data_IF_536675259578
#
_entry.id   IF_536675259578
#
_cell.length_a   1.000
_cell.length_b   1.000
_cell.length_c   1.000
_cell.angle_alpha   90.00
_cell.angle_beta   90.00
_cell.angle_gamma   90.00
#
_symmetry.space_group_name_H-M   'P 1'
#
loop_
_entity.id
_entity.type
_entity.pdbx_description
1 polymer ?
#
# COMPACT_ATOMS: atom_id res chain seq x y z
N UNK A 1 -25.17 58.69 8.96
CA UNK A 1 -23.88 58.32 8.27
C UNK A 1 -22.60 57.41 8.59
N UNK A 2 -22.22 57.61 9.37
CA UNK A 2 -20.92 56.66 9.58
C UNK A 2 -20.85 55.55 10.41
N UNK A 3 -22.27 55.27 11.19
CA UNK A 3 -22.72 54.22 12.21
C UNK A 3 -23.40 53.18 11.06
N UNK A 4 -23.77 53.72 10.27
CA UNK A 4 -25.29 53.15 8.86
C UNK A 4 -23.48 51.95 8.37
N UNK A 5 -23.12 52.57 7.67
CA UNK A 5 -22.25 51.95 6.72
C UNK A 5 -21.31 50.86 7.31
N UNK A 6 -20.72 51.60 8.67
CA UNK A 6 -19.62 50.07 9.91
C UNK A 6 -21.12 48.79 9.76
N UNK A 7 -22.07 48.71 10.36
CA UNK A 7 -23.56 47.96 10.51
C UNK A 7 -23.43 46.80 9.09
N UNK A 8 -23.33 47.75 8.05
CA UNK A 8 -23.46 47.18 6.97
C UNK A 8 -22.84 46.37 6.12
N UNK A 9 -21.49 46.90 6.72
CA UNK A 9 -20.10 45.66 6.52
C UNK A 9 -19.63 44.82 7.58
N UNK A 10 -20.34 44.61 8.52
CA UNK A 10 -20.50 43.78 9.48
C UNK A 10 -21.48 42.91 9.34
N UNK A 11 -22.80 43.31 8.54
CA UNK A 11 -23.49 42.37 7.93
C UNK A 11 -23.21 41.82 6.36
N UNK A 12 -22.47 42.02 5.95
CA UNK A 12 -22.10 41.55 4.88
C UNK A 12 -20.45 40.75 5.43
N UNK A 13 -19.96 41.05 6.27
CA UNK A 13 -18.58 39.97 6.36
C UNK A 13 -19.48 38.55 7.35
N UNK A 14 -20.70 38.80 7.88
CA UNK A 14 -21.50 37.46 8.63
C UNK A 14 -21.95 36.83 7.52
N UNK A 15 -22.39 37.43 6.41
CA UNK A 15 -23.25 36.55 5.32
C UNK A 15 -22.02 36.01 4.43
N UNK A 16 -20.47 35.91 4.21
CA UNK A 16 -19.50 35.52 3.86
C UNK A 16 -19.01 34.49 4.21
N UNK A 17 -19.58 33.99 5.45
CA UNK A 17 -19.25 32.89 6.24
C UNK A 17 -20.07 31.36 6.13
N UNK A 18 -20.66 31.33 4.88
CA UNK A 18 -21.59 30.61 4.35
C UNK A 18 -20.33 29.66 4.01
N UNK A 19 -19.76 29.15 4.81
CA UNK A 19 -18.80 27.79 4.75
C UNK A 19 -19.36 26.86 3.75
N UNK A 20 -19.23 26.31 2.62
CA UNK A 20 -19.65 25.34 2.06
C UNK A 20 -19.10 24.06 2.44
N UNK A 21 -20.10 23.63 3.97
CA UNK A 21 -19.63 22.00 3.97
C UNK A 21 -19.71 21.73 2.76
N UNK A 22 -19.07 20.76 1.77
CA UNK A 22 -19.02 20.34 1.16
C UNK A 22 -20.07 18.78 1.58
N UNK A 23 -20.85 18.64 1.23
CA UNK A 23 -21.81 17.56 1.91
C UNK A 23 -20.73 15.81 1.73
N UNK A 24 -20.53 15.28 2.77
CA UNK A 24 -19.93 14.25 3.00
C UNK A 24 -20.44 13.04 2.26
N UNK A 25 -19.29 12.88 1.58
CA UNK A 25 -20.07 11.31 0.79
C UNK A 25 -20.24 10.40 1.79
N UNK A 26 -21.68 10.08 1.32
CA UNK A 26 -22.14 8.64 2.36
C UNK A 26 -21.92 7.32 1.65
N UNK A 27 -20.90 6.89 2.41
CA UNK A 27 -20.75 5.68 1.96
C UNK A 27 -20.79 4.21 2.86
N UNK A 28 -21.39 2.97 2.80
CA UNK A 28 -21.70 1.67 3.43
C UNK A 28 -20.23 0.84 3.80
N UNK A 29 -19.89 0.65 5.09
CA UNK A 29 -18.86 -0.02 5.49
C UNK A 29 -19.16 -1.80 5.38
N UNK A 30 -18.81 -2.45 4.37
CA UNK A 30 -18.86 -3.92 4.00
C UNK A 30 -18.01 -4.65 5.28
N UNK A 31 -16.92 -3.94 5.73
CA UNK A 31 -15.90 -5.06 6.70
C UNK A 31 -14.96 -5.36 6.09
N UNK A 32 -14.10 -6.19 6.77
CA UNK A 32 -12.37 -6.85 6.40
C UNK A 32 -13.13 -8.02 5.99
N UNK A 33 -11.71 -8.27 4.76
CA UNK A 33 -12.09 -9.34 3.64
C UNK A 33 -10.92 -9.66 3.32
N UNK A 34 -10.44 -10.47 1.98
CA UNK A 34 -9.06 -10.85 1.65
C UNK A 34 -9.19 -10.29 0.39
N UNK A 35 -8.20 -10.63 -0.85
CA UNK A 35 -8.33 -9.85 -1.98
C UNK A 35 -7.60 -10.71 -2.29
N UNK A 36 -7.50 -11.29 -4.07
CA UNK A 36 -7.00 -11.47 -4.86
C UNK A 36 -6.85 -13.72 -4.78
N UNK A 37 -6.06 -13.52 -4.13
CA UNK A 37 -5.04 -14.96 -4.16
C UNK A 37 -5.92 -15.62 -2.66
N UNK A 38 -6.91 -15.82 -2.20
CA UNK A 38 -7.53 -16.09 -0.92
C UNK A 38 -7.39 -17.62 -1.31
N UNK A 39 -8.28 -18.05 -2.41
CA UNK A 39 -8.39 -19.22 -2.27
C UNK A 39 -7.29 -20.18 -3.55
N UNK A 40 -6.23 -18.99 -4.34
CA UNK A 40 -5.12 -19.94 -5.01
C UNK A 40 -3.79 -20.41 -3.73
N UNK A 41 -3.97 -19.44 -3.22
CA UNK A 41 -2.42 -19.16 -2.15
C UNK A 41 -3.00 -18.98 -0.75
N UNK A 42 -3.27 -19.66 0.06
CA UNK A 42 -3.86 -19.29 1.28
C UNK A 42 -2.40 -18.88 2.50
N UNK A 43 -1.51 -19.38 1.24
CA UNK A 43 -0.38 -18.87 2.62
C UNK A 43 0.21 -17.55 2.44
N UNK A 44 -0.74 -16.79 1.40
CA UNK A 44 0.00 -15.67 1.30
C UNK A 44 -0.94 -14.49 2.80
N UNK A 45 -1.75 -15.17 3.26
CA UNK A 45 -2.68 -14.23 4.51
C UNK A 45 -2.36 -15.63 5.52
N UNK A 46 -1.38 -16.47 5.75
CA UNK A 46 -1.63 -17.48 6.43
C UNK A 46 -1.53 -17.42 7.91
N UNK A 47 -1.11 -16.64 8.14
CA UNK A 47 -1.53 -15.75 9.84
C UNK A 47 -3.17 -14.77 10.54
N UNK A 48 -3.21 -14.35 9.11
CA UNK A 48 -4.97 -13.55 9.73
C UNK A 48 -5.34 -14.45 9.63
N UNK A 49 -5.95 -15.45 8.40
CA UNK A 49 -6.67 -16.39 8.19
C UNK A 49 -6.88 -17.51 9.27
N UNK A 50 -5.79 -17.67 10.20
CA UNK A 50 -5.76 -18.76 11.54
C UNK A 50 -6.50 -17.20 12.62
N UNK A 51 -6.26 -16.64 12.49
CA UNK A 51 -6.96 -15.92 13.78
C UNK A 51 -8.38 -15.36 13.47
N UNK A 52 -8.71 -14.73 12.18
CA UNK A 52 -10.11 -14.89 11.79
C UNK A 52 -11.27 -16.16 12.59
N UNK A 53 -10.87 -17.17 12.54
CA UNK A 53 -11.00 -18.70 13.00
C UNK A 53 -11.79 -18.10 14.54
N UNK A 54 -10.81 -17.48 15.48
CA UNK A 54 -11.20 -17.20 16.62
C UNK A 54 -12.43 -16.26 16.68
N UNK A 55 -14.40 -16.46 16.68
CA UNK A 55 -14.58 -15.76 17.22
C UNK A 55 -14.67 -14.64 18.21
N UNK A 56 -15.39 -13.70 18.09
CA UNK A 56 -15.55 -12.55 19.44
C UNK A 56 -16.23 -13.46 20.24
N UNK A 57 -16.21 -13.12 21.31
CA UNK A 57 -17.05 -13.37 22.31
C UNK A 57 -18.31 -13.02 22.13
N UNK A 58 -19.11 -13.81 22.12
CA UNK A 58 -21.08 -13.67 22.16
C UNK A 58 -21.33 -13.33 20.81
N UNK A 59 -20.59 -13.11 19.65
CA UNK A 59 -20.48 -12.57 18.57
C UNK A 59 -20.56 -13.44 17.07
N UNK A 60 -21.39 -13.32 16.14
CA UNK A 60 -21.09 -13.90 15.05
C UNK A 60 -19.73 -13.39 14.22
N UNK A 61 -18.88 -12.61 14.52
CA UNK A 61 -18.17 -11.94 13.91
C UNK A 61 -17.01 -12.50 14.53
N UNK A 62 -15.60 -12.44 13.89
CA UNK A 62 -13.85 -12.28 14.22
C UNK A 62 -13.38 -11.45 15.04
N UNK A 63 -12.48 -11.79 15.53
CA UNK A 63 -11.93 -10.75 16.90
C UNK A 63 -11.69 -9.49 15.77
N UNK A 64 -10.54 -9.44 14.64
CA UNK A 64 -9.91 -8.66 13.63
C UNK A 64 -11.30 -7.96 12.99
N UNK A 65 -12.40 -8.60 12.75
CA UNK A 65 -13.36 -7.35 12.50
C UNK A 65 -13.98 -7.06 13.09
N UNK A 66 -14.08 -7.51 14.34
CA UNK A 66 -14.81 -6.41 15.72
C UNK A 66 -13.62 -5.53 15.85
N UNK A 67 -12.34 -5.56 16.01
CA UNK A 67 -11.28 -4.53 15.75
C UNK A 67 -11.43 -3.33 15.50
N UNK A 68 -11.75 -3.65 14.21
CA UNK A 68 -11.56 -2.52 12.98
C UNK A 68 -12.97 -1.71 12.90
N UNK A 69 -14.18 -2.61 13.05
CA UNK A 69 -15.52 -2.10 12.92
C UNK A 69 -15.46 -1.45 14.20
N UNK A 70 -15.53 -1.41 15.66
CA UNK A 70 -15.08 -0.51 16.52
C UNK A 70 -14.50 0.66 16.54
N UNK A 71 -13.50 0.68 15.65
CA UNK A 71 -12.51 1.81 15.75
C UNK A 71 -13.39 2.61 14.69
N UNK A 72 -13.66 1.95 13.14
CA UNK A 72 -14.60 3.16 12.14
C UNK A 72 -16.25 3.15 12.75
N UNK A 73 -16.33 3.51 14.00
CA UNK A 73 -17.81 3.99 15.07
C UNK A 73 -16.74 4.55 15.76
N UNK A 74 -16.11 4.75 16.23
CA UNK A 74 -15.79 5.72 17.47
C UNK A 74 -15.18 6.94 16.53
N UNK A 75 -14.48 6.42 15.75
CA UNK A 75 -13.22 7.68 15.21
C UNK A 75 -14.53 8.57 14.03
N UNK A 76 -13.82 9.57 13.83
CA UNK A 76 -14.57 11.05 13.01
C UNK A 76 -13.95 11.18 11.56
N UNK A 77 -14.91 11.06 10.55
CA UNK A 77 -14.09 11.01 9.04
C UNK A 77 -14.16 12.38 8.33
N UNK A 78 -13.42 12.84 8.01
CA UNK A 78 -13.81 14.69 7.72
C UNK A 78 -13.98 14.48 6.47
N UNK A 79 -14.03 13.63 5.18
CA UNK A 79 -14.18 13.70 4.27
C UNK A 79 -16.06 12.45 3.61
N UNK A 80 -15.84 11.86 4.15
CA UNK A 80 -17.48 10.99 4.12
C UNK A 80 -17.73 10.67 5.53
N UNK A 81 -18.90 10.41 5.00
CA UNK A 81 -19.97 9.92 6.40
C UNK A 81 -19.99 8.32 5.73
N UNK A 82 -19.40 7.61 7.02
CA UNK A 82 -19.64 5.92 6.93
C UNK A 82 -20.82 5.51 7.54
N UNK A 83 -21.06 4.52 7.32
CA UNK A 83 -22.54 3.90 7.38
C UNK A 83 -22.22 2.38 7.87
N UNK A 84 -21.92 1.93 8.71
CA UNK A 84 -22.06 0.64 9.50
C UNK A 84 -23.29 -0.32 10.15
N UNK A 85 -23.85 0.45 10.23
CA UNK A 85 -25.41 -0.49 10.06
C UNK A 85 -25.65 -1.88 9.76
N UNK A 86 -25.57 -1.85 8.38
CA UNK A 86 -25.53 -2.68 7.56
C UNK A 86 -24.62 -3.99 7.22
N UNK A 87 -23.63 -3.72 8.03
CA UNK A 87 -22.62 -4.69 7.66
C UNK A 87 -22.81 -6.48 7.23
N UNK A 88 -22.13 -6.24 5.96
CA UNK A 88 -22.36 -7.27 4.90
C UNK A 88 -24.03 -7.68 4.41
N UNK A 89 -24.97 -7.11 5.13
CA UNK A 89 -26.20 -7.04 4.26
C UNK A 89 -26.85 -6.44 3.73
N UNK A 90 -26.04 -7.17 2.08
CA UNK A 90 -26.08 -6.37 1.38
C UNK A 90 -27.28 -6.29 0.55
N UNK A 91 -28.50 -7.03 0.95
CA UNK A 91 -29.76 -6.47 0.56
C UNK A 91 -30.61 -4.94 1.05
N UNK A 92 -30.00 -3.97 1.95
CA UNK A 92 -29.64 -3.01 2.71
C UNK A 92 -29.34 -1.99 1.75
N UNK A 93 -28.60 -2.54 0.93
CA UNK A 93 -27.77 -1.04 0.17
C UNK A 93 -28.91 -0.67 -1.26
N UNK A 94 -28.95 0.41 -0.99
CA UNK A 94 -28.97 1.61 -2.53
C UNK A 94 -28.41 0.93 -3.66
N UNK A 95 -28.81 0.74 -4.64
CA UNK A 95 -28.56 0.28 -6.06
C UNK A 95 -27.46 1.11 -6.21
N UNK A 96 -26.91 2.57 -5.68
CA UNK A 96 -25.89 3.57 -5.90
C UNK A 96 -25.35 3.68 -5.20
N UNK A 97 -24.99 2.81 -4.23
CA UNK A 97 -23.97 2.76 -2.73
C UNK A 97 -23.06 2.82 -3.33
N UNK A 98 -21.72 3.81 -2.55
CA UNK A 98 -20.68 3.66 -2.27
C UNK A 98 -20.19 2.51 -1.26
N UNK A 99 -19.21 1.65 -1.55
CA UNK A 99 -19.25 0.85 -0.17
C UNK A 99 -17.58 0.50 -0.14
N UNK A 100 -17.40 0.63 0.93
CA UNK A 100 -15.81 0.28 1.44
C UNK A 100 -15.46 -1.08 2.53
N UNK A 101 -14.49 -1.23 1.89
CA UNK A 101 -13.64 -2.74 2.17
C UNK A 101 -12.55 -2.56 2.45
N UNK A 102 -11.87 -3.00 3.94
CA UNK A 102 -10.40 -3.14 3.65
C UNK A 102 -10.10 -4.63 3.76
N UNK A 103 -9.39 -5.02 2.57
CA UNK A 103 -9.04 -5.98 2.25
C UNK A 103 -7.49 -6.27 2.66
N UNK A 104 -7.17 -7.31 2.61
CA UNK A 104 -5.67 -7.79 2.93
C UNK A 104 -5.80 -8.74 2.04
N UNK A 105 -4.17 -8.23 1.41
CA UNK A 105 -3.31 -9.16 0.39
C UNK A 105 -2.57 -9.63 0.25
N UNK A 106 -1.83 -9.67 1.64
CA UNK A 106 -0.73 -10.59 1.48
C UNK A 106 -0.18 -10.41 3.08
N UNK A 107 0.24 -11.41 3.55
CA UNK A 107 1.33 -10.97 4.57
C UNK A 107 2.69 -12.02 4.81
N UNK A 108 3.87 -11.57 5.29
CA UNK A 108 5.26 -12.22 5.60
C UNK A 108 5.85 -12.16 6.99
N UNK A 109 6.31 -12.69 7.68
CA UNK A 109 7.33 -12.81 8.90
C UNK A 109 8.67 -13.24 8.31
N UNK A 110 9.57 -12.57 8.62
CA UNK A 110 11.12 -12.83 8.27
C UNK A 110 11.73 -13.11 9.59
N UNK A 111 12.82 -13.24 10.15
CA UNK A 111 13.85 -13.39 11.58
C UNK A 111 14.83 -14.02 11.00
N UNK A 112 15.53 -13.30 11.22
CA UNK A 112 17.30 -13.31 11.43
C UNK A 112 18.47 -13.82 12.91
N UNK A 113 19.14 -14.19 13.22
CA UNK A 113 19.63 -14.06 14.32
C UNK A 113 20.86 -12.71 14.21
N UNK A 114 20.87 -12.12 15.11
CA UNK A 114 21.42 -10.83 15.18
C UNK A 114 22.81 -11.32 16.24
N UNK A 115 24.25 -11.65 15.70
CA UNK A 115 25.55 -11.56 16.89
C UNK A 115 25.52 -10.37 17.68
N UNK A 116 25.49 -9.38 17.14
CA UNK A 116 25.76 -7.94 18.08
C UNK A 116 24.86 -7.73 19.22
N UNK A 117 23.52 -8.35 19.21
CA UNK A 117 22.92 -8.57 20.13
C UNK A 117 22.22 -9.71 20.73
N UNK A 118 22.84 -10.50 20.07
CA UNK A 118 22.56 -11.98 21.00
C UNK A 118 21.05 -11.94 20.94
N UNK A 119 20.34 -11.67 19.93
CA UNK A 119 18.81 -11.85 19.63
C UNK A 119 18.63 -12.01 18.18
N UNK A 120 17.24 -12.84 18.30
CA UNK A 120 16.33 -12.70 16.84
C UNK A 120 15.93 -11.16 16.65
N UNK A 121 15.98 -10.87 15.48
CA UNK A 121 15.29 -9.75 15.01
C UNK A 121 14.45 -10.44 14.15
N UNK A 122 13.48 -9.74 13.74
CA UNK A 122 12.16 -9.85 12.61
C UNK A 122 11.56 -8.94 12.30
N UNK A 123 10.65 -8.71 11.33
CA UNK A 123 9.84 -8.36 11.10
C UNK A 123 8.10 -8.98 10.28
N UNK A 124 7.03 -8.72 11.21
CA UNK A 124 5.95 -9.18 10.87
C UNK A 124 5.66 -7.63 8.74
N UNK A 125 4.90 -8.24 8.45
CA UNK A 125 4.72 -7.08 7.06
C UNK A 125 3.00 -8.01 6.57
N UNK A 126 2.25 -7.04 6.58
CA UNK A 126 0.69 -6.65 6.27
C UNK A 126 0.23 -5.72 5.36
N UNK A 127 0.25 -6.12 4.11
CA UNK A 127 -0.17 -5.15 2.76
C UNK A 127 -1.41 -5.32 2.93
N UNK A 128 -2.38 -4.43 2.73
CA UNK A 128 -4.02 -3.88 2.69
C UNK A 128 -4.39 -2.92 1.81
N UNK A 129 -5.53 -2.92 1.35
CA UNK A 129 -5.99 -1.82 0.54
C UNK A 129 -7.49 -1.35 0.99
N UNK A 130 -7.20 -0.18 1.90
CA UNK A 130 -8.89 0.34 1.54
C UNK A 130 -9.59 0.36 0.08
N UNK A 131 -10.70 0.07 0.27
CA UNK A 131 -11.17 0.05 -1.65
C UNK A 131 -12.52 1.04 -1.11
N UNK A 132 -12.62 1.47 -2.25
CA UNK A 132 -14.18 2.32 -2.56
C UNK A 132 -14.90 1.94 -3.87
N UNK A 133 -15.99 1.26 -3.85
CA UNK A 133 -16.31 0.22 -4.94
C UNK A 133 -17.95 0.91 -5.02
N UNK A 134 -18.66 0.83 -6.55
CA UNK A 134 -20.05 0.40 -6.48
C UNK A 134 -20.71 -0.12 -6.68
N UNK A 135 -21.48 -0.77 -5.53
CA UNK A 135 -22.50 -1.60 -4.91
C UNK A 135 -22.96 -2.22 -6.67
N UNK A 136 -23.87 -1.79 -7.00
CA UNK A 136 -24.43 -2.37 -8.32
C UNK A 136 -23.65 -2.71 -9.23
N UNK A 137 -22.59 -1.96 -10.02
CA UNK A 137 -21.94 -2.30 -10.98
C UNK A 137 -20.59 -3.52 -10.64
N UNK A 138 -20.37 -3.40 -8.98
CA UNK A 138 -18.98 -3.72 -8.58
C UNK A 138 -17.85 -3.44 -9.55
N UNK A 139 -17.86 -2.01 -9.60
CA UNK A 139 -16.73 -1.16 -10.24
C UNK A 139 -16.05 -0.71 -9.56
N UNK A 140 -14.61 -0.67 -9.23
CA UNK A 140 -13.79 0.03 -8.42
C UNK A 140 -13.82 1.43 -8.25
N UNK A 141 -14.31 2.09 -7.40
CA UNK A 141 -14.00 3.58 -7.74
C UNK A 141 -12.55 4.06 -7.12
N UNK A 142 -12.01 3.12 -6.05
CA UNK A 142 -10.92 4.08 -5.31
C UNK A 142 -10.18 2.79 -4.66
N UNK A 143 -8.91 2.28 -4.68
CA UNK A 143 -8.19 2.04 -3.62
C UNK A 143 -7.23 2.86 -3.43
N UNK A 144 -6.42 2.45 -2.25
CA UNK A 144 -5.72 3.23 -1.41
C UNK A 144 -4.71 2.40 -0.46
N UNK A 145 -3.56 1.98 -1.21
CA UNK A 145 -2.83 0.64 -0.42
C UNK A 145 -2.02 1.32 0.64
N UNK A 146 -2.19 0.44 2.05
CA UNK A 146 -1.26 0.39 3.28
C UNK A 146 -0.50 -0.60 3.25
N UNK A 147 0.15 -0.26 4.47
CA UNK A 147 0.96 -1.78 5.07
C UNK A 147 0.88 -1.30 6.37
N UNK A 148 1.47 -2.62 7.24
CA UNK A 148 1.84 -2.79 8.62
C UNK A 148 3.06 -3.58 8.82
N UNK A 149 3.92 -2.71 9.31
CA UNK A 149 4.98 -3.49 9.64
C UNK A 149 5.89 -3.37 10.92
N UNK A 150 5.98 -4.58 11.19
CA UNK A 150 5.92 -4.74 12.87
C UNK A 150 7.38 -5.36 13.31
N UNK A 151 8.52 -4.71 13.91
CA UNK A 151 9.71 -5.27 14.10
C UNK A 151 9.65 -5.91 15.26
N UNK A 152 10.05 -7.38 15.45
CA UNK A 152 9.87 -8.33 16.37
C UNK A 152 11.06 -8.43 17.04
N UNK A 153 11.56 -8.33 18.06
CA UNK A 153 12.65 -8.90 19.37
C UNK A 153 12.64 -10.14 20.02
N UNK A 154 13.49 -10.99 19.55
CA UNK A 154 13.23 -12.66 20.65
C UNK A 154 14.63 -13.01 20.97
N UNK A 155 14.68 -13.12 22.05
CA UNK A 155 15.94 -14.13 22.49
C UNK A 155 15.80 -15.56 22.08
N UNK A 156 14.93 -16.11 21.53
CA UNK A 156 15.17 -17.24 20.56
C UNK A 156 14.37 -17.36 19.59
N UNK A 157 14.39 -18.18 18.28
CA UNK A 157 13.81 -18.31 17.16
C UNK A 157 12.36 -18.36 17.89
N UNK A 158 10.94 -17.78 16.57
CA UNK A 158 9.68 -18.01 17.09
C UNK A 158 9.28 -19.24 16.15
N UNK A 159 8.28 -19.72 17.02
CA UNK A 159 7.74 -20.45 16.23
C UNK A 159 6.15 -19.78 15.39
N UNK A 160 5.47 -20.48 15.00
CA UNK A 160 4.25 -20.33 14.41
C UNK A 160 3.38 -20.05 15.09
N UNK A 161 3.72 -20.30 16.69
CA UNK A 161 2.10 -20.19 17.28
C UNK A 161 2.62 -19.02 18.58
N UNK A 162 3.98 -18.49 18.59
CA UNK A 162 4.48 -17.51 18.75
C UNK A 162 4.84 -16.21 18.29
N UNK A 163 4.85 -16.59 17.32
CA UNK A 163 4.04 -15.39 15.54
C UNK A 163 2.93 -15.40 16.31
N UNK A 164 1.80 -15.81 15.55
CA UNK A 164 0.57 -15.56 16.61
C UNK A 164 -0.13 -15.18 17.28
N UNK A 165 0.59 -15.28 18.48
CA UNK A 165 0.27 -14.70 19.73
C UNK A 165 1.05 -13.21 19.71
N UNK A 166 1.70 -12.72 18.65
CA UNK A 166 2.41 -11.19 19.19
C UNK A 166 1.38 -10.81 17.83
N UNK A 167 1.22 -11.24 16.49
CA UNK A 167 0.29 -10.53 15.54
C UNK A 167 -1.03 -10.44 15.91
N UNK A 168 -2.10 -10.99 16.66
CA UNK A 168 -2.87 -11.22 17.56
C UNK A 168 -2.95 -10.09 18.80
N UNK A 169 -2.10 -10.21 19.31
CA UNK A 169 -1.76 -8.60 20.61
C UNK A 169 -1.85 -7.40 19.75
N UNK A 170 -0.83 -7.35 18.67
CA UNK A 170 -0.91 -6.30 17.50
C UNK A 170 -1.88 -5.76 17.35
N UNK A 171 -3.23 -6.73 16.57
CA UNK A 171 -4.15 -6.47 15.98
C UNK A 171 -5.35 -5.71 17.23
N UNK A 172 -5.20 -6.34 17.99
CA UNK A 172 -6.48 -6.43 19.50
C UNK A 172 -5.60 -5.13 20.18
N UNK A 173 -4.44 -5.03 20.65
CA UNK A 173 -3.83 -4.15 21.52
C UNK A 173 -3.42 -2.74 21.45
N UNK A 174 -2.73 -2.89 20.12
CA UNK A 174 -1.89 -1.76 19.75
C UNK A 174 -2.63 -1.07 18.68
N UNK A 175 -4.34 -1.47 18.21
CA UNK A 175 -5.52 -0.74 17.43
C UNK A 175 -4.72 0.28 16.24
N UNK A 176 -3.85 -1.09 15.61
CA UNK A 176 -3.26 -0.44 14.03
C UNK A 176 -4.09 0.55 13.19
N UNK A 177 -5.57 -0.31 13.14
CA UNK A 177 -6.63 -0.32 12.49
C UNK A 177 -7.05 1.36 12.68
N UNK A 178 -6.38 2.13 13.77
CA UNK A 178 -6.50 3.75 13.37
C UNK A 178 -6.04 4.58 12.78
N UNK A 179 -4.90 3.63 12.36
CA UNK A 179 -4.55 4.69 10.74
C UNK A 179 -5.15 4.12 9.69
N UNK A 180 -6.48 3.86 9.72
CA UNK A 180 -7.18 3.86 8.39
C UNK A 180 -8.08 4.93 8.49
N UNK A 181 -8.48 5.60 9.47
CA UNK A 181 -8.77 7.05 9.43
C UNK A 181 -8.24 8.00 9.51
N UNK A 182 -6.97 7.81 10.00
CA UNK A 182 -6.02 9.34 9.21
C UNK A 182 -5.28 8.77 7.69
N UNK A 183 -5.36 7.43 7.32
CA UNK A 183 -5.15 7.47 5.79
C UNK A 183 -6.31 7.90 4.82
N UNK A 184 -7.73 7.66 5.16
CA UNK A 184 -8.41 7.89 4.57
C UNK A 184 -8.69 9.72 4.67
N UNK A 185 -8.53 10.03 5.68
CA UNK A 185 -8.55 11.81 6.02
C UNK A 185 -8.14 12.39 5.53
N UNK A 186 -6.37 11.66 4.82
CA UNK A 186 -5.84 12.49 3.92
C UNK A 186 -6.16 12.42 2.28
N UNK A 187 -7.00 11.66 2.01
CA UNK A 187 -7.32 11.18 0.50
C UNK A 187 -8.91 12.28 0.21
N UNK A 188 -9.05 12.87 -0.78
CA UNK A 188 -10.11 13.71 -1.88
C UNK A 188 -10.76 12.34 -2.30
N UNK A 189 -11.57 11.67 -1.29
CA UNK A 189 -12.63 10.63 -2.43
C UNK A 189 -13.49 11.36 -3.02
N UNK A 190 -13.60 10.70 -4.23
CA UNK A 190 -14.94 11.43 -5.34
C UNK A 190 -15.82 10.26 -5.68
N UNK A 191 -16.84 9.80 -6.02
CA UNK A 191 -17.81 9.27 -6.44
C UNK A 191 -17.81 8.99 -7.68
N UNK A 192 -16.38 9.63 -9.05
CA UNK A 192 -15.78 9.03 -9.74
C UNK A 192 -14.63 9.91 -10.28
N UNK A 193 -13.90 9.09 -10.70
CA UNK A 193 -12.13 9.37 -11.10
C UNK A 193 -12.24 9.96 -12.05
N UNK A 194 -11.84 10.71 -13.29
CA UNK A 194 -11.66 11.19 -14.51
C UNK A 194 -10.26 10.56 -15.36
N UNK A 195 -9.31 10.63 -14.30
CA UNK A 195 -7.88 10.02 -15.12
C UNK A 195 -7.54 9.11 -13.09
N UNK A 196 -7.30 7.97 -13.88
CA UNK A 196 -6.51 7.03 -12.82
C UNK A 196 -5.06 6.74 -13.29
N UNK A 197 -4.38 6.06 -12.32
CA UNK A 197 -2.82 5.67 -12.51
C UNK A 197 -3.12 4.31 -11.70
N UNK A 198 -2.04 3.17 -12.32
CA UNK A 198 -1.78 2.28 -12.10
C UNK A 198 -0.55 1.37 -12.38
N UNK A 199 0.29 0.66 -11.65
CA UNK A 199 1.18 -0.45 -12.35
C UNK A 199 0.54 -1.74 -12.93
N UNK A 200 0.50 -1.69 -14.46
CA UNK A 200 0.09 -2.30 -15.48
C UNK A 200 1.07 -3.45 -15.66
N UNK A 201 2.27 -3.73 -15.65
CA UNK A 201 3.17 -4.92 -15.92
C UNK A 201 4.51 -4.51 -15.04
N UNK A 202 4.97 -5.58 -14.26
CA UNK A 202 6.01 -5.78 -13.69
C UNK A 202 6.85 -6.81 -14.44
N UNK A 203 8.24 -6.38 -14.51
CA UNK A 203 9.35 -7.73 -15.12
C UNK A 203 10.38 -8.08 -14.28
N UNK A 204 10.31 -9.33 -14.03
CA UNK A 204 11.85 -9.66 -13.46
C UNK A 204 13.11 -9.98 -14.13
N UNK A 205 14.28 -9.15 -14.71
CA UNK A 205 15.00 -9.93 -15.39
C UNK A 205 15.66 -11.36 -14.52
N UNK A 206 15.87 -11.88 -15.39
CA UNK A 206 16.77 -13.20 -14.87
C UNK A 206 17.80 -13.04 -13.71
N UNK A 207 18.37 -12.05 -14.26
CA UNK A 207 19.78 -11.54 -13.35
C UNK A 207 19.32 -11.02 -11.93
N UNK A 208 18.01 -10.78 -12.02
CA UNK A 208 17.58 -10.10 -10.39
C UNK A 208 16.96 -11.33 -9.93
N UNK A 209 16.29 -12.22 -10.59
CA UNK A 209 15.80 -13.84 -10.28
C UNK A 209 16.61 -14.41 -9.97
N UNK A 210 18.14 -14.47 -10.03
CA UNK A 210 19.20 -15.35 -9.08
C UNK A 210 19.51 -14.88 -8.14
N UNK A 211 18.86 -13.75 -7.49
CA UNK A 211 19.06 -13.04 -6.05
C UNK A 211 18.18 -13.39 -5.06
N UNK A 212 17.02 -13.68 -5.24
CA UNK A 212 15.60 -13.78 -5.04
C UNK A 212 15.86 -15.05 -4.00
N UNK A 213 15.03 -15.31 -2.93
CA UNK A 213 14.64 -16.95 -2.31
C UNK A 213 13.95 -18.19 -3.46
N UNK A 214 14.44 -18.91 -2.77
CA UNK A 214 14.02 -20.33 -3.69
C UNK A 214 12.25 -20.07 -3.86
N UNK A 215 11.57 -19.81 -2.34
CA UNK A 215 10.21 -20.34 -2.53
C UNK A 215 9.63 -19.00 -3.23
N UNK A 216 9.97 -17.71 -3.52
CA UNK A 216 9.42 -16.53 -4.53
C UNK A 216 9.66 -16.88 -6.42
N UNK A 217 11.17 -17.54 -6.37
CA UNK A 217 11.49 -18.25 -7.71
C UNK A 217 10.19 -18.97 -7.87
N UNK A 218 9.49 -19.78 -7.55
CA UNK A 218 8.55 -20.83 -7.17
C UNK A 218 6.83 -19.75 -7.49
N UNK A 219 7.10 -19.02 -7.28
CA UNK A 219 5.79 -18.35 -7.23
C UNK A 219 5.89 -16.57 -7.58
N UNK A 220 6.33 -16.33 -8.96
CA UNK A 220 6.57 -15.32 -9.42
C UNK A 220 5.63 -14.01 -10.12
N UNK A 221 3.93 -14.61 -9.70
CA UNK A 221 3.22 -13.51 -9.77
C UNK A 221 3.15 -13.20 -8.52
N UNK A 222 3.38 -14.11 -7.44
CA UNK A 222 3.56 -13.21 -6.18
C UNK A 222 4.88 -12.25 -5.58
N UNK A 223 5.53 -12.83 -6.11
CA UNK A 223 6.79 -11.22 -6.26
C UNK A 223 6.71 -10.23 -7.33
N UNK A 224 6.12 -10.32 -8.59
CA UNK A 224 5.36 -9.08 -9.20
C UNK A 224 3.96 -8.36 -8.34
N UNK A 225 3.56 -9.36 -8.05
CA UNK A 225 2.40 -8.57 -7.23
C UNK A 225 2.91 -7.78 -5.60
N UNK A 226 3.67 -8.19 -4.94
CA UNK A 226 4.47 -7.31 -3.84
C UNK A 226 5.51 -6.30 -4.25
N UNK A 227 5.81 -6.17 -5.55
CA UNK A 227 6.49 -5.25 -6.18
C UNK A 227 5.77 -4.33 -6.45
N UNK A 228 4.53 -4.46 -6.90
CA UNK A 228 3.50 -3.25 -7.94
C UNK A 228 2.89 -2.56 -6.47
N UNK A 229 2.79 -3.53 -5.50
CA UNK A 229 1.98 -2.91 -4.45
C UNK A 229 3.16 -1.93 -3.81
N UNK A 230 4.20 -2.32 -3.58
CA UNK A 230 5.06 -1.58 -2.52
C UNK A 230 5.59 -0.35 -3.42
N UNK A 231 5.35 -0.22 -4.78
CA UNK A 231 5.36 0.79 -5.51
C UNK A 231 4.10 1.49 -5.61
N UNK A 232 2.87 0.95 -5.65
CA UNK A 232 1.84 1.76 -5.51
C UNK A 232 1.42 2.50 -4.14
N UNK A 233 2.10 1.81 -2.74
CA UNK A 233 1.84 2.48 -1.57
C UNK A 233 2.38 3.77 -1.65
N UNK A 234 3.60 3.66 -2.21
CA UNK A 234 4.59 4.70 -2.21
C UNK A 234 4.13 6.04 -2.87
N UNK A 235 4.04 5.64 -4.01
CA UNK A 235 3.30 6.31 -4.79
C UNK A 235 1.27 7.29 -4.38
N UNK A 236 0.93 6.22 -3.60
CA UNK A 236 -0.42 6.68 -3.07
C UNK A 236 -0.58 7.39 -2.17
N UNK A 237 0.36 6.89 -0.89
CA UNK A 237 0.96 7.43 0.34
C UNK A 237 1.65 9.13 0.02
N UNK A 238 2.91 8.87 -0.73
CA UNK A 238 3.82 10.61 -1.22
C UNK A 238 2.63 11.44 -1.79
N UNK A 239 1.58 11.26 -2.32
CA UNK A 239 0.70 12.51 -3.10
C UNK A 239 -0.78 12.46 -2.61
N UNK A 240 -0.92 11.78 -1.98
CA UNK A 240 -2.73 11.15 -1.99
C UNK A 240 -3.30 11.07 -2.77
N UNK A 241 -2.94 10.07 -3.68
CA UNK A 241 -3.48 9.58 -4.94
C UNK A 241 -4.21 7.93 -5.16
N UNK A 242 -5.50 7.73 -5.50
CA UNK A 242 -5.81 6.52 -5.25
C UNK A 242 -5.08 5.80 -6.55
N UNK A 243 -5.00 5.06 -6.23
CA UNK A 243 -4.36 3.86 -7.28
C UNK A 243 -4.93 2.57 -7.81
N UNK A 244 -5.59 2.38 -9.41
CA UNK A 244 -5.78 1.10 -9.79
C UNK A 244 -4.63 -0.39 -9.16
N UNK A 245 -5.66 -1.08 -8.42
CA UNK A 245 -4.56 -2.40 -7.84
C UNK A 245 -4.09 -3.23 -9.12
N UNK A 246 -2.83 -3.38 -9.19
CA UNK A 246 -2.22 -4.35 -9.62
C UNK A 246 -2.88 -6.16 -9.59
N UNK A 247 -3.14 -6.42 -11.19
CA UNK A 247 -3.58 -8.28 -11.02
C UNK A 247 -2.93 -8.31 -12.33
N UNK A 248 -1.74 -9.47 -12.32
CA UNK A 248 -1.26 -9.89 -13.48
C UNK A 248 -2.40 -11.04 -13.90
N UNK A 249 -1.56 -10.72 -16.13
CA UNK A 249 -2.69 -11.87 -16.44
C UNK A 249 -3.93 -11.56 -17.43
N UNK A 250 -4.45 -10.68 -16.79
CA UNK A 250 -5.62 -10.19 -17.55
C UNK A 250 -5.87 -8.64 -18.68
N UNK A 251 -5.47 -9.08 -19.88
CA UNK A 251 -5.32 -7.74 -20.63
C UNK A 251 -6.82 -7.82 -21.22
N UNK A 252 -8.19 -8.14 -20.61
CA UNK A 252 -9.42 -7.72 -20.71
C UNK A 252 -10.49 -8.33 -19.68
N UNK A 253 -11.00 -7.49 -19.37
CA UNK A 253 -11.80 -8.31 -17.67
C UNK A 253 -11.21 -8.16 -16.56
N UNK A 254 -10.37 -6.83 -16.41
CA UNK A 254 -9.54 -6.93 -15.21
C UNK A 254 -10.21 -7.00 -13.71
N UNK A 255 -10.51 -8.15 -12.77
CA UNK A 255 -10.92 -8.08 -11.93
C UNK A 255 -10.19 -8.20 -10.65
N UNK A 256 -10.75 -8.05 -9.18
CA UNK A 256 -10.37 -8.33 -8.29
C UNK A 256 -11.15 -9.42 -7.10
N UNK A 257 -11.02 -10.21 -6.64
CA UNK A 257 -11.56 -10.85 -6.07
C UNK A 257 -11.85 -10.84 -4.60
N UNK A 258 -13.07 -10.68 -3.82
CA UNK A 258 -12.55 -9.69 -2.82
C UNK A 258 -13.80 -11.01 -1.61
N UNK A 259 -13.01 -11.71 -0.50
CA UNK A 259 -13.99 -12.66 0.39
C UNK A 259 -13.98 -12.09 1.42
N UNK A 260 -14.90 -11.87 1.63
CA UNK A 260 -15.46 -11.05 3.42
C UNK A 260 -15.06 -12.61 4.14
N UNK A 261 -14.40 -12.03 5.69
CA UNK A 261 -14.05 -13.15 6.65
C UNK A 261 -15.66 -13.60 7.11
N UNK A 262 -16.50 -12.86 7.08
CA UNK A 262 -17.51 -13.25 7.92
C UNK A 262 -18.63 -13.54 6.95
N UNK A 263 -18.04 -13.91 5.67
CA UNK A 263 -18.74 -14.56 4.68
C UNK A 263 -18.40 -15.52 3.57
N UNK A 264 -19.00 -16.65 3.35
CA UNK A 264 -18.83 -17.20 2.43
C UNK A 264 -18.58 -16.67 0.63
N UNK A 265 -19.07 -15.83 0.49
CA UNK A 265 -19.30 -15.12 -1.01
C UNK A 265 -18.12 -14.58 -1.14
N UNK A 266 -17.97 -14.68 -2.15
CA UNK A 266 -16.95 -13.90 -3.02
C UNK A 266 -17.65 -13.41 -3.52
N UNK A 267 -17.06 -11.41 -4.32
CA UNK A 267 -17.20 -10.67 -4.98
C UNK A 267 -15.99 -10.70 -6.03
N UNK A 268 -16.50 -10.54 -7.29
CA UNK A 268 -15.55 -9.92 -8.19
C UNK A 268 -16.11 -8.25 -8.39
N UNK A 269 -14.90 -8.05 -8.18
CA UNK A 269 -14.65 -6.14 -8.48
C UNK A 269 -14.34 -5.97 -9.68
N UNK A 270 -14.89 -5.36 -10.60
CA UNK A 270 -13.97 -4.41 -11.93
C UNK A 270 -13.34 -3.84 -11.45
N UNK A 271 -12.02 -3.68 -12.15
CA UNK A 271 -11.08 -2.82 -11.92
C UNK A 271 -11.11 -2.11 -13.10
N UNK A 272 -11.01 -0.47 -13.03
CA UNK A 272 -10.86 0.32 -14.39
C UNK A 272 -9.47 0.14 -15.00
N UNK A 273 -9.61 0.39 -16.21
CA UNK A 273 -8.14 0.38 -16.90
C UNK A 273 -7.59 1.95 -16.16
N UNK A 274 -6.19 2.16 -16.15
CA UNK A 274 -5.56 3.09 -15.61
C UNK A 274 -5.72 3.96 -16.80
N UNK A 275 -5.65 4.98 -17.13
CA UNK A 275 -5.21 6.19 -17.88
C UNK A 275 -3.36 6.07 -18.32
N UNK A 276 -3.14 6.38 -17.12
CA UNK A 276 -1.46 6.19 -16.76
C UNK A 276 -1.18 4.80 -16.67
N UNK A 277 -0.55 4.41 -17.42
CA UNK A 277 0.46 2.98 -17.19
C UNK A 277 1.74 3.03 -16.31
N UNK A 278 2.37 2.40 -15.35
CA UNK A 278 3.34 2.18 -14.49
C UNK A 278 3.98 0.95 -14.86
N UNK A 279 5.01 0.63 -15.64
CA UNK A 279 6.08 -0.59 -16.36
C UNK A 279 6.93 -0.29 -14.73
N UNK A 280 6.90 -1.72 -14.16
CA UNK A 280 8.22 -1.53 -13.45
C UNK A 280 9.27 -2.62 -14.17
N UNK A 281 10.28 -2.59 -14.44
CA UNK A 281 11.33 -3.66 -14.65
C UNK A 281 12.39 -3.64 -13.75
N UNK A 282 12.59 -4.90 -12.96
CA UNK A 282 14.19 -4.97 -12.08
C UNK A 282 14.90 -5.65 -12.90
N UNK A 283 15.51 -4.74 -12.73
CA UNK A 283 17.25 -5.07 -13.38
C UNK A 283 17.72 -5.93 -12.71
N UNK A 284 18.01 -5.95 -11.99
CA UNK A 284 19.16 -6.67 -10.42
C UNK A 284 19.23 -6.15 -9.53
N UNK A 285 19.99 -6.92 -8.75
CA UNK A 285 20.53 -6.13 -7.55
C UNK A 285 22.22 -6.05 -7.26
N UNK A 286 23.04 -5.53 -6.33
CA UNK A 286 24.42 -6.14 -6.34
C UNK A 286 24.76 -6.06 -4.70
N UNK A 287 25.63 -6.71 -4.09
CA UNK A 287 25.82 -6.65 -3.59
C UNK A 287 27.71 -6.28 -3.07
N UNK A 288 28.25 -5.26 -2.79
CA UNK A 288 29.82 -4.87 -3.22
C UNK A 288 30.09 -4.52 -1.64
N UNK A 289 31.30 -5.54 -1.13
CA UNK A 289 32.18 -5.19 0.05
C UNK A 289 33.01 -3.61 -0.51
N UNK A 290 32.19 -2.82 0.80
CA UNK A 290 32.88 -1.26 0.67
C UNK A 290 34.17 -1.06 1.74
N UNK A 291 34.21 -1.96 3.00
CA UNK A 291 34.88 -1.72 4.06
C UNK A 291 35.28 -3.40 4.62
N UNK A 292 36.08 -3.50 5.21
CA UNK A 292 36.35 -4.44 6.07
C UNK A 292 37.06 -4.19 7.52
N UNK A 293 36.38 -3.91 8.39
CA UNK A 293 37.47 -4.28 9.57
C UNK A 293 37.60 -5.59 10.29
N UNK A 294 38.08 -5.29 11.50
CA UNK A 294 38.23 -6.49 12.47
C UNK A 294 37.03 -7.08 13.09
N UNK A 295 36.08 -6.24 13.16
CA UNK A 295 34.82 -6.70 13.85
C UNK A 295 33.58 -6.80 13.17
N UNK A 296 33.60 -5.85 12.20
CA UNK A 296 31.98 -5.45 11.04
C UNK A 296 32.53 -5.37 9.36
N UNK A 297 32.05 -5.85 8.24
CA UNK A 297 32.21 -5.72 7.44
C UNK A 297 31.25 -4.67 6.97
N UNK A 298 31.37 -3.49 5.95
CA UNK A 298 30.73 -2.37 5.20
C UNK A 298 29.76 -3.24 3.93
N UNK A 299 28.81 -3.47 3.94
CA UNK A 299 28.05 -3.82 2.84
C UNK A 299 27.74 -2.73 1.50
N UNK A 300 27.78 -2.26 0.37
CA UNK A 300 26.59 -1.57 -0.35
C UNK A 300 25.80 -2.56 -1.10
N UNK A 301 24.32 -2.26 -0.73
CA UNK A 301 23.28 -3.21 -1.39
C UNK A 301 22.65 -2.20 -2.45
N UNK A 302 22.71 -2.56 -3.96
CA UNK A 302 22.15 -1.57 -5.04
C UNK A 302 21.19 -2.22 -5.48
N UNK A 303 20.13 -1.55 -5.83
CA UNK A 303 18.84 -2.30 -6.56
C UNK A 303 18.74 -1.41 -7.92
N UNK A 304 18.42 -1.96 -9.11
CA UNK A 304 18.56 -1.19 -10.39
C UNK A 304 16.93 -1.39 -10.75
N UNK A 305 16.27 -0.27 -11.70
CA UNK A 305 14.87 -0.32 -11.88
C UNK A 305 14.89 0.23 -12.81
N UNK A 306 14.18 -0.30 -13.95
CA UNK A 306 13.69 0.85 -14.74
C UNK A 306 11.78 0.86 -15.12
N UNK A 307 11.53 2.29 -14.76
CA UNK A 307 10.51 2.48 -14.82
C UNK A 307 10.25 3.24 -16.27
N UNK A 308 8.65 2.74 -17.05
CA UNK A 308 8.05 3.73 -17.72
C UNK A 308 6.59 4.21 -17.56
N UNK A 309 6.62 5.39 -17.42
CA UNK A 309 5.37 5.53 -17.15
C UNK A 309 4.39 6.11 -18.41
N UNK A 310 3.34 6.11 -19.31
CA UNK A 310 3.14 6.46 -20.53
C UNK A 310 1.61 6.22 -20.38
N UNK A 311 0.67 6.77 -21.54
CA UNK A 311 -0.52 7.08 -21.26
C UNK A 311 -0.43 6.40 -22.97
N UNK A 312 -1.19 5.36 -23.24
CA UNK A 312 -1.65 4.35 -24.24
C UNK A 312 -1.88 4.94 -25.06
N UNK A 313 -3.53 5.79 -25.04
CA UNK A 313 -3.97 6.23 -25.99
C UNK A 313 -3.99 7.13 -26.63
N UNK A 314 -2.76 7.96 -26.28
CA UNK A 314 -1.87 9.01 -26.75
C UNK A 314 -0.74 8.77 -27.11
N UNK A 315 -0.40 7.50 -27.29
CA UNK A 315 0.78 6.99 -27.58
C UNK A 315 2.33 7.88 -26.87
N UNK A 316 1.93 8.31 -25.56
CA UNK A 316 2.80 9.40 -24.66
C UNK A 316 3.71 8.67 -23.92
N UNK A 317 5.12 8.68 -23.82
CA UNK A 317 5.78 8.57 -22.72
C UNK A 317 6.37 9.57 -22.19
N UNK A 318 5.98 9.40 -20.73
CA UNK A 318 6.19 10.91 -19.74
C UNK A 318 7.49 10.94 -18.68
N UNK A 319 7.57 9.04 -18.23
CA UNK A 319 9.31 8.57 -18.52
C UNK A 319 9.34 7.42 -18.26
N UNK A 320 10.42 7.36 -18.81
CA UNK A 320 11.39 5.65 -19.07
C UNK A 320 12.95 5.96 -18.58
N UNK A 321 12.90 5.39 -17.67
CA UNK A 321 14.60 5.49 -17.03
C UNK A 321 14.80 4.67 -16.12
N UNK A 322 15.98 4.08 -16.11
CA UNK A 322 16.78 3.46 -14.73
C UNK A 322 17.43 4.26 -13.91
N UNK A 323 16.44 3.84 -12.71
CA UNK A 323 16.80 4.59 -11.50
C UNK A 323 17.84 3.62 -10.56
N UNK A 324 18.79 4.04 -9.66
CA UNK A 324 19.07 3.03 -8.84
C UNK A 324 19.59 3.17 -7.54
N UNK A 325 19.00 2.66 -6.47
CA UNK A 325 19.18 2.54 -5.05
C UNK A 325 20.31 2.31 -4.47
N UNK A 326 21.10 2.90 -3.40
CA UNK A 326 21.90 2.40 -2.67
C UNK A 326 22.14 2.11 -1.22
N UNK A 327 21.93 1.25 -0.46
CA UNK A 327 22.02 1.08 0.95
C UNK A 327 23.20 0.60 1.55
N UNK A 328 24.02 1.16 2.30
CA UNK A 328 25.05 0.98 3.61
C UNK A 328 24.24 0.07 4.64
N UNK A 329 25.08 -1.37 4.68
CA UNK A 329 24.52 -2.40 5.76
C UNK A 329 26.11 -2.41 6.43
N UNK A 330 26.22 -2.58 7.46
CA UNK A 330 27.25 -2.86 8.40
C UNK A 330 26.64 -4.24 8.85
N UNK A 331 27.70 -5.29 8.79
CA UNK A 331 27.67 -6.60 9.10
C UNK A 331 28.58 -6.87 9.91
N UNK A 332 28.24 -7.80 11.26
CA UNK A 332 29.25 -7.97 12.19
C UNK A 332 29.93 -9.70 11.63
N UNK A 333 31.11 -9.70 11.72
CA UNK A 333 32.12 -10.79 11.33
C UNK A 333 31.53 -11.98 11.67
N UNK A 334 31.14 -11.88 13.06
CA UNK A 334 30.41 -13.10 13.66
C UNK A 334 28.89 -13.46 13.33
N UNK A 335 28.32 -12.73 12.00
CA UNK A 335 26.67 -12.63 11.31
C UNK A 335 26.99 -13.94 10.48
N UNK A 336 26.65 -15.32 11.15
CA UNK A 336 26.44 -16.53 10.01
C UNK A 336 25.34 -16.50 8.99
N UNK A 337 24.05 -16.19 9.42
CA UNK A 337 22.64 -15.94 8.96
C UNK A 337 22.58 -14.73 8.52
N UNK A 338 22.76 -14.39 7.45
CA UNK A 338 22.30 -13.04 6.33
C UNK A 338 21.38 -13.35 5.44
N UNK A 339 20.71 -12.71 5.66
CA UNK A 339 18.99 -12.91 4.74
C UNK A 339 19.63 -11.17 3.28
N UNK A 340 20.42 -11.66 2.31
CA UNK A 340 20.61 -10.87 1.67
C UNK A 340 19.31 -10.31 0.60
N UNK A 341 18.39 -10.94 0.62
CA UNK A 341 16.98 -10.72 -0.05
C UNK A 341 16.51 -9.65 0.87
N UNK A 342 16.21 -9.56 1.96
CA UNK A 342 15.90 -8.86 3.04
C UNK A 342 16.31 -7.40 2.52
N UNK A 343 17.76 -7.30 2.37
CA UNK A 343 18.50 -6.01 2.65
C UNK A 343 17.69 -5.72 1.52
N UNK A 344 18.33 -6.22 -0.09
CA UNK A 344 17.93 -5.61 -1.44
C UNK A 344 16.35 -5.35 -1.11
N UNK A 345 15.89 -6.16 -0.93
CA UNK A 345 13.81 -5.76 -0.64
C UNK A 345 13.60 -4.13 0.22
N UNK A 346 14.34 -3.43 1.11
CA UNK A 346 14.26 -2.85 1.67
C UNK A 346 15.42 -1.68 0.67
N UNK A 347 15.97 -1.82 -0.10
CA UNK A 347 16.53 -1.13 -0.49
C UNK A 347 15.94 -0.93 -2.31
N UNK A 348 14.81 -1.71 -2.36
CA UNK A 348 13.84 -1.54 -3.14
C UNK A 348 13.02 -0.39 -3.04
N UNK A 349 12.51 -0.96 -2.08
CA UNK A 349 11.23 0.09 -1.42
C UNK A 349 11.90 1.60 -0.92
N UNK A 350 13.30 2.04 -0.74
CA UNK A 350 13.74 3.40 -0.59
C UNK A 350 13.99 3.85 -1.82
N UNK A 351 14.43 3.36 -3.03
CA UNK A 351 14.41 3.39 -4.18
C UNK A 351 13.10 3.91 -4.39
N UNK A 352 11.87 2.87 -4.17
CA UNK A 352 10.17 3.56 -4.62
C UNK A 352 10.07 4.62 -3.72
N UNK A 353 10.28 5.22 -2.52
CA UNK A 353 9.95 5.93 -1.60
C UNK A 353 10.67 7.36 -1.96
N UNK A 354 11.99 7.72 -2.17
CA UNK A 354 12.65 8.27 -2.54
C UNK A 354 12.31 8.55 -4.35
N UNK A 355 12.09 7.81 -5.67
CA UNK A 355 11.36 8.23 -6.21
C UNK A 355 10.22 9.17 -6.55
N UNK A 356 9.42 8.28 -5.62
CA UNK A 356 7.87 8.84 -5.03
C UNK A 356 8.31 10.10 -4.92
N UNK A 357 9.03 10.33 -3.56
CA UNK A 357 9.08 11.73 -3.45
C UNK A 357 9.63 12.81 -4.41
N UNK A 358 10.59 12.37 -4.98
CA UNK A 358 11.16 13.18 -5.70
C UNK A 358 10.68 13.80 -7.09
N UNK A 359 9.45 13.39 -7.21
CA UNK A 359 8.44 13.39 -8.64
C UNK A 359 8.52 15.07 -7.97
N UNK A 360 7.94 15.28 -6.43
CA UNK A 360 7.67 16.74 -6.27
C UNK A 360 9.19 17.44 -5.77
N UNK A 361 9.51 16.98 -5.21
CA UNK A 361 10.76 17.65 -4.37
C UNK A 361 12.18 18.18 -5.02
N UNK A 362 11.91 17.21 -5.89
CA UNK A 362 12.84 17.36 -7.34
C UNK A 362 14.23 18.14 -7.23
N UNK A 363 14.73 16.89 -6.20
CA UNK A 363 16.29 16.77 -5.87
C UNK A 363 17.50 16.87 -6.28
N UNK A 364 17.88 17.58 -6.69
CA UNK A 364 19.46 17.59 -7.74
C UNK A 364 20.00 16.84 -7.56
N UNK A 365 20.19 16.68 -5.62
CA UNK A 365 21.57 15.30 -5.58
C UNK A 365 21.39 14.11 -5.44
N UNK A 366 20.02 13.62 -5.39
CA UNK A 366 19.33 12.79 -5.04
C UNK A 366 19.27 11.65 -6.76
N UNK A 367 18.88 13.15 -7.68
CA UNK A 367 18.50 12.69 -9.22
C UNK A 367 20.08 12.53 -9.70
N UNK A 368 20.98 12.70 -9.40
CA UNK A 368 22.68 12.64 -9.79
C UNK A 368 22.90 11.40 -9.53
N UNK A 369 22.49 11.32 -8.14
CA UNK A 369 22.71 9.30 -7.51
C UNK A 369 22.25 9.00 -8.07
N UNK A 370 20.62 8.45 -8.95
CA UNK A 370 19.45 7.71 -9.02
C UNK A 370 20.16 7.47 -10.20
N UNK A 371 20.40 8.33 -10.91
CA UNK A 371 20.80 8.00 -12.90
C UNK A 371 21.65 9.11 -12.97
N UNK A 372 22.10 8.44 -14.44
CA UNK A 372 23.50 9.18 -15.12
C UNK A 372 23.03 10.61 -16.03
N UNK A 373 21.78 10.37 -16.48
CA UNK A 373 20.85 11.17 -17.04
C UNK A 373 19.99 12.50 -16.63
N UNK A 374 19.88 13.28 -17.13
CA UNK A 374 19.55 14.42 -17.15
C UNK A 374 17.63 14.31 -17.04
N UNK A 375 17.01 13.40 -15.94
CA UNK A 375 15.60 13.30 -16.27
C UNK A 375 14.87 14.38 -15.30
N UNK A 376 15.23 16.12 -15.38
CA UNK A 376 14.76 17.07 -14.62
C UNK A 376 13.61 17.19 -15.35
N UNK A 377 13.15 17.37 -16.71
CA UNK A 377 11.76 17.50 -17.22
C UNK A 377 11.20 15.89 -17.28
N UNK A 378 11.34 15.25 -17.33
CA UNK A 378 10.72 13.95 -17.10
C UNK A 378 10.13 14.28 -15.30
N UNK A 379 10.54 14.18 -14.59
CA UNK A 379 9.92 14.52 -13.39
C UNK A 379 8.74 15.40 -13.42
N UNK A 380 9.48 16.59 -13.82
CA UNK A 380 8.34 17.61 -14.17
C UNK A 380 7.12 17.24 -14.60
N UNK A 381 6.79 16.35 -15.77
CA UNK A 381 5.99 15.98 -16.50
C UNK A 381 5.15 15.28 -15.65
N UNK A 382 5.89 13.81 -14.47
CA UNK A 382 5.07 13.25 -13.52
C UNK A 382 4.57 14.25 -12.52
N UNK A 383 5.00 15.20 -12.02
CA UNK A 383 4.13 16.10 -11.13
C UNK A 383 2.82 16.61 -11.66
N UNK A 384 3.02 17.06 -12.83
CA UNK A 384 1.93 17.52 -13.80
C UNK A 384 0.71 16.19 -13.72
N UNK A 385 1.02 15.37 -13.98
CA UNK A 385 0.31 14.13 -13.93
C UNK A 385 -0.11 13.71 -12.88
N UNK A 386 0.19 14.29 -11.22
CA UNK A 386 -0.03 13.74 -9.67
C UNK A 386 -1.08 14.80 -9.90
N UNK A 387 -0.43 15.89 -10.53
CA UNK A 387 -1.41 17.20 -9.83
C UNK A 387 -3.21 17.16 -10.46
N UNK A 388 -2.67 15.99 -11.59
CA UNK A 388 -3.92 16.00 -12.51
C UNK A 388 -5.01 15.02 -11.76
N UNK A 389 -4.59 14.18 -10.79
CA UNK A 389 -5.07 12.84 -10.52
C UNK A 389 -5.85 13.11 -8.95
N UNK A 390 -5.17 14.47 -8.17
CA UNK A 390 -6.02 14.78 -7.10
C UNK A 390 -7.16 15.18 -7.47
#
# INVERSE_FOLDING_TARGET
MKKQILLSFIFILLISQNVYSSEKIKIFYSGFSFSNSYESNKNLTKYTSKLIKKRAADKKIDIISESLLKIVREESFTNISLDTKNLLDFKKYPDNAIVMAVALQHEEFSQEYNSSIKKYSGFYDAYFQILFYDFSDRSLIAAIPFEFEIPILSSKKLDEKNILKRINNFYLKDQPFKQIVKIINRYNIKQKYDLRIGVTNVNIQERAFKDMPQNTKNNQNYMKNLIAQSFSKRLSENHNVAIVPFTEGQAIGRSMKLKFAQSDKIFDIKLPNPDYHIEINIKGFKKVLAQSTAVEDLYLYGSFVNFKIYQPELNKYYFDETLRGVTQVKIPKEQSDINDWRKYYYNLEILFDDFSKNIIKQDKKWLKKATKKKIKKEIKNLNLIIDKLK
#
